data_IF_674520559043
#
_entry.id   IF_674520559043
#
_cell.length_a   1.000
_cell.length_b   1.000
_cell.length_c   1.000
_cell.angle_alpha   90.00
_cell.angle_beta   90.00
_cell.angle_gamma   90.00
#
_symmetry.space_group_name_H-M   'P 1'
#
loop_
_entity.id
_entity.type
_entity.pdbx_description
1 polymer ?
#
# COMPACT_ATOMS: atom_id res chain seq x y z
N UNK A 1 4.20 -55.39 -7.48
CA UNK A 1 4.00 -54.27 -8.49
C UNK A 1 3.20 -53.70 -8.90
N UNK A 2 1.84 -54.58 -8.91
CA UNK A 2 0.60 -53.64 -9.95
C UNK A 2 -0.01 -52.87 -8.67
N UNK A 3 -0.12 -53.59 -7.32
CA UNK A 3 -0.59 -53.23 -6.35
C UNK A 3 -0.07 -51.68 -6.10
N UNK A 4 1.22 -51.40 -5.71
CA UNK A 4 2.05 -50.05 -6.00
C UNK A 4 2.03 -48.91 -6.48
N UNK A 5 1.52 -49.31 -7.71
CA UNK A 5 0.97 -48.32 -8.95
C UNK A 5 0.02 -47.68 -8.59
N UNK A 6 -1.30 -48.76 -8.21
CA UNK A 6 -2.70 -48.06 -7.77
C UNK A 6 -2.41 -47.23 -6.50
N UNK A 7 -1.41 -47.26 -5.73
CA UNK A 7 -1.80 -46.42 -4.61
C UNK A 7 -1.11 -45.14 -4.90
N UNK A 8 0.24 -45.15 -5.83
CA UNK A 8 0.65 -44.02 -6.17
C UNK A 8 -0.29 -43.08 -6.96
N UNK A 9 -1.05 -44.06 -7.81
CA UNK A 9 -2.25 -42.77 -8.96
C UNK A 9 -3.16 -42.29 -7.99
N UNK A 10 -3.68 -42.79 -6.68
CA UNK A 10 -4.87 -42.11 -5.25
C UNK A 10 -4.18 -41.24 -5.22
N UNK A 11 -3.00 -41.16 -4.39
CA UNK A 11 -2.53 -40.34 -3.84
C UNK A 11 -1.84 -39.23 -4.63
N UNK A 12 -1.65 -39.02 -6.21
CA UNK A 12 -1.82 -38.09 -7.06
C UNK A 12 -2.71 -37.65 -7.49
N UNK A 13 -4.03 -38.26 -7.30
CA UNK A 13 -4.97 -37.53 -8.00
C UNK A 13 -5.85 -36.60 -6.35
N UNK A 14 -6.13 -37.24 -5.21
CA UNK A 14 -6.01 -36.77 -4.29
C UNK A 14 -5.55 -35.53 -3.79
N UNK A 15 -4.02 -35.65 -4.02
CA UNK A 15 -3.09 -34.23 -3.91
C UNK A 15 -3.51 -33.39 -5.25
N UNK A 16 -4.33 -33.55 -6.49
CA UNK A 16 -4.43 -32.63 -7.58
C UNK A 16 -6.05 -31.78 -6.97
N UNK A 17 -6.77 -33.24 -6.72
CA UNK A 17 -8.14 -32.92 -6.10
C UNK A 17 -8.31 -31.46 -4.93
N UNK A 18 -7.00 -31.82 -4.24
CA UNK A 18 -7.30 -31.04 -2.84
C UNK A 18 -6.43 -29.54 -3.47
N UNK A 19 -5.56 -29.10 -4.11
CA UNK A 19 -5.12 -28.10 -4.76
C UNK A 19 -6.19 -27.50 -5.68
N UNK A 20 -6.85 -28.30 -6.55
CA UNK A 20 -7.72 -27.26 -6.92
C UNK A 20 -8.75 -26.77 -6.44
N UNK A 21 -9.31 -27.32 -5.12
CA UNK A 21 -10.18 -26.84 -3.72
C UNK A 21 -9.69 -25.63 -3.65
N UNK A 22 -8.23 -25.74 -3.13
CA UNK A 22 -7.96 -24.34 -2.91
C UNK A 22 -7.59 -23.03 -3.69
N UNK A 23 -7.56 -23.23 -5.00
CA UNK A 23 -7.89 -22.66 -5.59
C UNK A 23 -8.78 -21.84 -6.41
N UNK A 24 -10.36 -22.65 -5.98
CA UNK A 24 -11.30 -22.14 -6.34
C UNK A 24 -12.15 -21.56 -5.23
N UNK A 25 -11.50 -21.90 -3.85
CA UNK A 25 -11.77 -21.01 -2.70
C UNK A 25 -11.65 -19.63 -2.80
N UNK A 26 -10.09 -19.76 -3.36
CA UNK A 26 -9.06 -18.49 -3.56
C UNK A 26 -10.40 -17.29 -4.44
N UNK A 27 -10.45 -17.91 -6.02
CA UNK A 27 -11.11 -17.12 -6.20
C UNK A 27 -12.63 -16.68 -5.94
N UNK A 28 -13.25 -17.63 -5.50
CA UNK A 28 -14.46 -17.00 -4.86
C UNK A 28 -14.78 -15.78 -4.07
N UNK A 29 -13.51 -16.22 -3.05
CA UNK A 29 -13.35 -15.19 -2.11
C UNK A 29 -13.02 -13.90 -2.81
N UNK A 30 -12.22 -13.42 -3.85
CA UNK A 30 -11.71 -12.48 -4.89
C UNK A 30 -12.79 -12.24 -5.16
N UNK A 31 -14.04 -13.23 -6.03
CA UNK A 31 -15.58 -12.91 -6.66
C UNK A 31 -16.31 -11.61 -5.62
N UNK A 32 -16.17 -12.69 -4.76
CA UNK A 32 -17.53 -12.29 -3.77
C UNK A 32 -16.96 -10.75 -3.36
N UNK A 33 -15.47 -10.80 -2.73
CA UNK A 33 -14.90 -9.24 -2.60
C UNK A 33 -15.38 -7.92 -3.53
N UNK A 34 -14.90 -8.11 -4.57
CA UNK A 34 -15.14 -7.42 -5.86
C UNK A 34 -16.64 -7.06 -5.69
N UNK A 35 -17.67 -8.23 -6.34
CA UNK A 35 -19.09 -7.88 -5.88
C UNK A 35 -19.57 -7.19 -4.75
N UNK A 36 -18.92 -7.31 -3.53
CA UNK A 36 -19.51 -6.80 -2.24
C UNK A 36 -18.73 -5.13 -2.52
N UNK A 37 -17.46 -5.03 -3.52
CA UNK A 37 -16.84 -3.45 -3.40
C UNK A 37 -18.10 -2.75 -4.24
N UNK A 38 -17.69 -3.45 -5.69
CA UNK A 38 -18.63 -2.80 -6.75
C UNK A 38 -19.72 -1.77 -6.02
N UNK A 39 -20.77 -2.36 -5.16
CA UNK A 39 -21.96 -2.11 -4.95
C UNK A 39 -22.17 -0.91 -4.10
N UNK A 40 -21.40 -0.89 -2.85
CA UNK A 40 -20.80 0.02 -1.96
C UNK A 40 -20.02 1.39 -2.84
N UNK A 41 -19.09 0.82 -3.29
CA UNK A 41 -18.72 2.24 -3.98
C UNK A 41 -19.18 3.02 -5.11
N UNK A 42 -19.99 2.15 -5.38
CA UNK A 42 -20.82 3.06 -6.58
C UNK A 42 -22.11 4.21 -5.50
N UNK A 43 -22.52 3.26 -4.68
CA UNK A 43 -23.79 4.18 -3.57
C UNK A 43 -22.46 5.13 -2.89
N UNK A 44 -21.54 4.79 -2.31
CA UNK A 44 -20.94 6.00 -1.77
C UNK A 44 -20.67 7.03 -2.71
N UNK A 45 -19.56 6.42 -4.05
CA UNK A 45 -19.80 7.69 -4.92
C UNK A 45 -20.74 8.89 -4.98
N UNK A 46 -21.63 7.59 -5.94
CA UNK A 46 -23.16 9.04 -6.12
C UNK A 46 -23.76 9.48 -5.09
N UNK A 47 -23.63 9.03 -3.90
CA UNK A 47 -24.39 10.08 -2.40
C UNK A 47 -23.17 11.37 -2.03
N UNK A 48 -22.13 11.08 -2.67
CA UNK A 48 -20.87 12.30 -2.36
C UNK A 48 -20.95 13.44 -3.44
N UNK A 49 -21.66 12.67 -4.63
CA UNK A 49 -21.51 14.02 -5.73
C UNK A 49 -22.56 14.60 -5.34
N UNK A 50 -23.73 14.18 -5.11
CA UNK A 50 -25.07 14.87 -4.56
C UNK A 50 -24.80 15.90 -3.86
N UNK A 51 -24.11 15.72 -2.36
CA UNK A 51 -23.88 16.10 -1.13
C UNK A 51 -22.55 17.15 -1.04
N UNK A 52 -21.24 16.70 -1.40
CA UNK A 52 -20.39 16.85 -1.02
C UNK A 52 -19.21 17.20 -2.19
N UNK A 53 -19.94 17.73 -3.63
CA UNK A 53 -19.41 17.62 -4.42
C UNK A 53 -18.01 18.14 -4.85
N UNK A 54 -16.61 16.96 -4.81
CA UNK A 54 -15.32 17.28 -4.97
C UNK A 54 -14.06 16.97 -3.81
N UNK A 55 -15.43 16.50 -2.59
CA UNK A 55 -14.58 16.02 -1.51
C UNK A 55 -14.42 14.35 -2.23
N UNK A 56 -13.69 13.75 -1.17
CA UNK A 56 -13.12 12.29 -1.16
C UNK A 56 -13.53 11.85 0.17
N UNK A 57 -13.87 10.75 0.31
CA UNK A 57 -14.49 9.92 0.95
C UNK A 57 -12.92 9.43 2.02
N UNK A 58 -12.43 9.22 3.45
CA UNK A 58 -11.34 8.91 3.93
C UNK A 58 -11.80 7.95 5.32
N UNK A 59 -12.47 8.22 5.49
CA UNK A 59 -12.93 6.88 6.98
C UNK A 59 -14.22 7.42 7.90
N UNK A 60 -14.61 7.11 8.70
CA UNK A 60 -15.75 7.76 9.75
C UNK A 60 -14.99 8.05 10.56
N UNK A 61 -16.17 9.13 11.19
CA UNK A 61 -15.94 10.39 12.93
C UNK A 61 -16.27 9.40 13.58
N UNK A 62 -16.48 10.00 14.73
CA UNK A 62 -16.86 9.22 15.80
C UNK A 62 -18.21 9.21 16.18
N UNK A 63 -19.13 9.88 15.33
CA UNK A 63 -20.48 10.08 15.05
C UNK A 63 -20.75 9.23 14.06
N UNK A 64 -20.38 7.99 13.47
CA UNK A 64 -20.45 7.36 12.40
C UNK A 64 -20.73 7.98 10.84
N UNK A 65 -21.22 9.49 11.20
CA UNK A 65 -20.75 10.29 9.53
C UNK A 65 -19.57 10.46 8.83
N UNK A 66 -19.69 10.28 7.69
CA UNK A 66 -18.58 9.71 7.05
C UNK A 66 -17.37 11.34 7.61
N UNK A 67 -16.01 10.42 7.29
CA UNK A 67 -14.80 11.91 7.47
C UNK A 67 -14.49 11.87 5.79
N UNK A 68 -14.26 13.11 5.47
CA UNK A 68 -14.03 13.62 3.83
C UNK A 68 -12.97 14.18 4.15
N UNK A 69 -11.76 14.17 2.93
CA UNK A 69 -10.62 15.04 2.75
C UNK A 69 -11.04 15.76 1.46
N UNK A 70 -10.35 16.70 1.28
CA UNK A 70 -9.50 17.53 0.18
C UNK A 70 -8.80 16.90 -1.14
N UNK A 71 -8.53 17.40 -2.05
CA UNK A 71 -7.61 17.38 -2.90
C UNK A 71 -6.19 17.23 -2.32
N UNK A 72 -6.03 17.85 -1.85
CA UNK A 72 -4.56 18.05 -1.27
C UNK A 72 -4.16 17.12 -0.31
N UNK A 73 -5.55 16.40 0.18
CA UNK A 73 -5.30 15.26 1.48
C UNK A 73 -4.21 14.05 1.19
N UNK A 74 -3.65 13.58 1.54
CA UNK A 74 -2.50 12.64 1.13
C UNK A 74 -3.52 11.52 0.83
N UNK A 75 -4.29 10.96 1.58
CA UNK A 75 -5.32 10.31 1.06
C UNK A 75 -5.94 10.34 -0.22
N UNK A 76 -6.08 11.34 -0.64
CA UNK A 76 -7.15 11.53 -1.65
C UNK A 76 -7.29 10.67 -3.06
N UNK A 77 -5.86 10.10 -3.34
CA UNK A 77 -5.95 9.32 -4.42
C UNK A 77 -6.90 7.91 -4.59
N UNK A 78 -6.89 6.77 -3.26
CA UNK A 78 -6.73 6.26 -3.06
C UNK A 78 -8.46 5.63 -3.09
N UNK A 79 -9.26 6.33 -2.96
CA UNK A 79 -10.85 6.29 -3.43
C UNK A 79 -10.89 6.14 -5.00
N UNK A 80 -10.48 6.85 -5.41
CA UNK A 80 -10.60 6.93 -7.41
C UNK A 80 -9.96 6.08 -7.56
N UNK A 81 -8.52 5.82 -6.76
CA UNK A 81 -7.71 3.83 -7.11
C UNK A 81 -8.37 2.76 -6.62
N UNK A 82 -9.18 2.94 -5.68
CA UNK A 82 -9.79 1.61 -5.26
C UNK A 82 -11.45 1.43 -6.84
N UNK A 83 -11.56 2.37 -7.03
CA UNK A 83 -12.77 2.73 -8.19
C UNK A 83 -11.83 2.40 -9.54
N UNK A 84 -10.68 2.50 -9.88
CA UNK A 84 -10.04 1.66 -10.55
C UNK A 84 -9.82 0.36 -10.52
N UNK A 85 -9.63 -0.34 -9.78
CA UNK A 85 -9.27 -1.83 -9.52
C UNK A 85 -10.84 -2.65 -9.75
N UNK A 86 -12.05 -1.82 -8.87
CA UNK A 86 -13.51 -2.30 -9.07
C UNK A 86 -13.28 -2.59 -10.41
N UNK A 87 -13.72 -1.89 -11.15
CA UNK A 87 -13.77 -1.69 -12.75
C UNK A 87 -12.70 -2.25 -13.40
N UNK A 88 -11.16 -2.74 -13.22
CA UNK A 88 -10.01 -3.65 -13.82
C UNK A 88 -11.10 -5.28 -13.76
N UNK A 89 -11.66 -5.24 -12.60
CA UNK A 89 -12.20 -6.68 -12.12
C UNK A 89 -13.65 -6.88 -12.82
N UNK A 90 -14.14 -5.87 -12.73
CA UNK A 90 -15.88 -6.08 -12.76
C UNK A 90 -16.39 -5.77 -14.28
N UNK A 91 -15.19 -5.38 -15.30
CA UNK A 91 -16.12 -4.14 -16.22
C UNK A 91 -16.76 -3.22 -15.98
N UNK A 92 -17.56 -3.23 -14.73
CA UNK A 92 -18.70 -2.16 -15.08
C UNK A 92 -18.42 -0.49 -15.36
N UNK A 93 -19.38 -0.45 -16.45
CA UNK A 93 -19.12 0.99 -17.24
C UNK A 93 -19.15 2.22 -16.24
N UNK A 94 -20.28 2.23 -15.36
CA UNK A 94 -21.03 3.43 -14.09
C UNK A 94 -19.79 3.44 -13.27
N UNK A 95 -18.90 2.10 -12.32
CA UNK A 95 -17.60 2.26 -11.94
C UNK A 95 -16.98 2.94 -12.86
N UNK A 96 -15.99 2.87 -14.06
CA UNK A 96 -15.54 3.66 -15.30
C UNK A 96 -15.50 4.72 -14.73
N UNK A 97 -17.09 5.30 -15.37
CA UNK A 97 -17.25 6.74 -15.25
C UNK A 97 -17.04 7.62 -13.77
N UNK A 98 -17.52 6.63 -12.26
CA UNK A 98 -16.87 6.83 -11.37
C UNK A 98 -15.33 7.21 -10.80
N UNK A 99 -14.91 6.07 -11.29
CA UNK A 99 -13.55 6.21 -11.39
C UNK A 99 -12.76 7.35 -12.28
N UNK A 100 -13.28 7.89 -13.13
CA UNK A 100 -12.60 8.88 -14.51
C UNK A 100 -13.12 10.13 -13.45
N UNK A 101 -14.48 10.81 -12.79
CA UNK A 101 -15.14 11.89 -12.22
C UNK A 101 -13.92 12.07 -11.03
N UNK A 102 -13.68 11.03 -10.63
CA UNK A 102 -12.79 11.21 -8.95
C UNK A 102 -11.66 11.27 -9.12
N UNK A 103 -11.36 10.89 -10.14
CA UNK A 103 -10.00 11.02 -11.08
C UNK A 103 -9.50 12.04 -11.15
N UNK A 104 -10.39 13.29 -12.32
CA UNK A 104 -10.24 14.47 -12.47
C UNK A 104 -10.38 15.42 -11.44
N UNK A 105 -10.83 15.32 -10.35
CA UNK A 105 -10.66 16.07 -8.89
C UNK A 105 -9.72 16.35 -8.64
N UNK A 106 -8.15 15.51 -9.17
CA UNK A 106 -6.98 15.27 -8.44
C UNK A 106 -6.24 16.03 -9.46
N UNK A 107 -6.26 16.42 -10.64
CA UNK A 107 -5.64 17.72 -11.61
C UNK A 107 -5.13 18.49 -11.12
N UNK A 108 -5.74 19.38 -10.12
CA UNK A 108 -5.49 20.66 -9.36
C UNK A 108 -4.24 20.60 -8.40
N UNK A 109 -3.70 19.23 -8.06
CA UNK A 109 -2.81 18.83 -7.38
C UNK A 109 -1.23 18.55 -7.82
N UNK A 110 -1.12 18.50 -9.67
CA UNK A 110 -0.21 17.74 -10.43
C UNK A 110 1.04 18.60 -10.37
N UNK A 111 0.85 20.32 -9.38
CA UNK A 111 1.92 21.12 -9.53
C UNK A 111 2.47 21.28 -7.89
N UNK A 112 1.75 20.35 -7.08
CA UNK A 112 1.68 20.70 -5.54
C UNK A 112 3.10 20.07 -4.84
N UNK A 113 3.59 21.10 -4.66
CA UNK A 113 5.10 20.82 -4.24
C UNK A 113 5.38 21.18 -2.31
N UNK A 114 3.96 20.74 -1.86
CA UNK A 114 3.78 21.01 -0.24
C UNK A 114 3.91 19.96 0.29
N UNK A 115 3.46 18.77 0.00
CA UNK A 115 3.63 17.52 0.25
C UNK A 115 4.59 16.39 -0.62
N UNK A 116 5.46 15.64 0.51
CA UNK A 116 5.64 14.36 -0.55
C UNK A 116 4.66 13.15 -0.62
N UNK A 117 3.61 13.15 -0.45
CA UNK A 117 2.67 12.54 -1.02
C UNK A 117 1.92 12.33 -2.01
N UNK A 118 2.30 13.36 -3.26
CA UNK A 118 1.85 13.66 -4.51
C UNK A 118 2.04 12.08 -5.37
N UNK A 119 2.94 11.56 -4.56
CA UNK A 119 3.15 9.62 -5.29
C UNK A 119 1.37 9.07 -4.99
N UNK A 120 1.16 8.99 -3.16
CA UNK A 120 -0.20 8.16 -3.27
C UNK A 120 -1.37 9.19 -3.80
N UNK A 121 -1.75 10.54 -3.70
CA UNK A 121 -2.42 11.11 -4.83
C UNK A 121 -2.59 11.04 -5.71
N UNK A 122 -1.43 10.94 -6.63
CA UNK A 122 -1.46 10.94 -8.04
C UNK A 122 -1.63 9.78 -9.21
N UNK A 123 -0.12 8.51 -7.96
CA UNK A 123 -0.14 7.58 -9.24
C UNK A 123 -1.08 6.29 -8.66
N UNK A 124 -1.84 6.69 -7.61
CA UNK A 124 -2.89 5.98 -6.93
C UNK A 124 -4.29 6.25 -7.80
N UNK A 125 -4.58 7.17 -8.28
CA UNK A 125 -5.73 8.08 -8.87
C UNK A 125 -5.20 8.04 -10.81
N UNK A 126 -4.55 8.74 -10.90
CA UNK A 126 -4.02 8.84 -12.76
C UNK A 126 -3.57 8.09 -13.05
N UNK A 127 -2.33 7.54 -12.29
CA UNK A 127 -1.73 6.10 -12.63
C UNK A 127 -2.22 4.89 -12.79
N UNK A 128 -3.36 4.65 -12.00
CA UNK A 128 -4.43 3.23 -12.54
C UNK A 128 -5.16 3.79 -13.60
N UNK A 129 -5.48 4.94 -13.74
CA UNK A 129 -6.38 5.43 -14.73
C UNK A 129 -5.51 5.40 -16.42
N UNK A 130 -4.13 5.72 -15.91
CA UNK A 130 -3.49 5.95 -17.08
C UNK A 130 -3.09 4.13 -17.59
N UNK A 131 -2.10 3.34 -16.79
CA UNK A 131 -1.99 1.79 -16.78
C UNK A 131 -3.19 1.33 -17.51
N UNK A 132 -4.64 1.56 -17.17
CA UNK A 132 -6.09 1.19 -17.80
C UNK A 132 -6.28 1.60 -19.17
N UNK A 133 -6.26 3.19 -19.62
CA UNK A 133 -6.17 3.39 -20.75
C UNK A 133 -5.27 4.54 -20.85
N UNK A 134 -4.08 4.75 -21.49
CA UNK A 134 -3.04 5.23 -21.75
C UNK A 134 -3.17 6.88 -22.53
N UNK A 135 -3.33 7.99 -22.32
CA UNK A 135 -3.61 8.98 -23.27
C UNK A 135 -2.65 10.05 -22.49
N UNK A 136 -2.17 10.90 -23.01
CA UNK A 136 -1.20 12.15 -23.34
C UNK A 136 -1.18 13.31 -22.22
N UNK A 137 -2.62 13.27 -21.99
CA UNK A 137 -2.56 14.44 -20.92
C UNK A 137 -2.69 14.01 -20.01
N UNK A 138 -3.14 12.36 -19.07
CA UNK A 138 -2.84 11.66 -17.99
C UNK A 138 -1.39 11.41 -17.90
N UNK A 139 -0.71 11.39 -18.80
CA UNK A 139 0.98 10.81 -19.11
C UNK A 139 1.47 12.26 -18.69
N UNK A 140 1.17 13.55 -19.18
CA UNK A 140 2.03 14.74 -18.74
C UNK A 140 1.38 15.30 -17.46
N UNK A 141 0.16 14.94 -16.87
CA UNK A 141 -0.24 15.25 -15.46
C UNK A 141 0.76 14.28 -14.43
N UNK A 142 0.69 13.38 -14.69
CA UNK A 142 1.58 12.15 -13.93
C UNK A 142 3.45 13.11 -14.00
N UNK A 143 3.71 13.40 -15.28
CA UNK A 143 5.20 13.94 -15.32
C UNK A 143 5.14 15.24 -14.65
N UNK A 144 4.05 16.18 -14.80
CA UNK A 144 4.13 17.06 -13.91
C UNK A 144 4.22 17.06 -12.32
N UNK A 145 3.29 16.06 -11.59
CA UNK A 145 3.38 15.26 -10.17
C UNK A 145 5.00 15.13 -9.81
N UNK A 146 5.65 14.29 -10.92
CA UNK A 146 6.66 14.10 -10.40
C UNK A 146 7.75 14.95 -10.45
N UNK A 147 7.46 16.13 -11.25
CA UNK A 147 8.59 17.26 -11.21
C UNK A 147 8.21 17.61 -9.52
N UNK A 148 6.75 18.24 -9.70
CA UNK A 148 6.58 18.96 -8.07
C UNK A 148 7.25 17.88 -6.85
N UNK A 149 7.35 16.56 -6.81
CA UNK A 149 8.31 15.65 -5.93
C UNK A 149 9.55 15.91 -6.13
N UNK A 150 9.83 15.80 -6.91
CA UNK A 150 11.59 16.34 -7.10
C UNK A 150 11.84 17.38 -6.21
N UNK A 151 11.06 18.26 -6.47
CA UNK A 151 11.21 19.63 -5.75
C UNK A 151 11.83 19.57 -4.50
N UNK A 152 11.40 18.64 -3.31
CA UNK A 152 11.45 18.61 -2.36
C UNK A 152 12.82 17.54 -1.87
N UNK A 153 13.52 16.89 -3.07
CA UNK A 153 14.72 16.28 -2.89
C UNK A 153 15.70 17.31 -2.96
N UNK A 154 16.40 17.14 -1.65
CA UNK A 154 18.15 18.11 -1.70
C UNK A 154 19.38 17.03 -1.49
N UNK A 155 20.07 16.96 -2.15
CA UNK A 155 22.10 16.09 -2.48
C UNK A 155 22.42 15.97 -1.56
N UNK A 156 22.34 17.24 -0.57
CA UNK A 156 23.02 17.29 0.93
C UNK A 156 22.54 16.00 1.77
N UNK A 157 21.15 15.79 1.89
CA UNK A 157 20.34 15.08 3.01
C UNK A 157 20.53 13.21 1.94
N UNK A 158 20.24 13.53 0.29
CA UNK A 158 20.15 12.58 -0.29
C UNK A 158 18.94 12.10 -0.23
N UNK A 159 17.42 12.62 0.12
CA UNK A 159 16.07 12.41 0.57
C UNK A 159 15.16 13.82 0.18
N UNK A 160 13.67 13.18 0.16
CA UNK A 160 12.87 13.87 -0.36
C UNK A 160 12.70 14.56 1.18
N UNK A 161 11.94 15.44 0.72
CA UNK A 161 11.56 16.21 2.71
C UNK A 161 9.97 15.69 2.54
N UNK A 162 9.45 15.18 3.86
CA UNK A 162 8.26 14.93 3.87
C UNK A 162 7.47 15.76 4.32
N UNK A 163 7.45 17.12 5.69
CA UNK A 163 6.89 17.78 6.27
C UNK A 163 7.74 18.63 6.53
N UNK A 164 7.08 20.28 5.82
CA UNK A 164 7.31 21.73 6.08
C UNK A 164 6.91 22.01 7.68
N UNK A 165 5.95 21.73 8.34
CA UNK A 165 5.53 21.95 9.75
C UNK A 165 5.65 21.53 11.00
N UNK A 166 6.69 20.84 10.58
CA UNK A 166 7.24 19.93 12.02
C UNK A 166 8.18 20.78 12.65
N UNK A 167 9.19 21.92 11.80
CA UNK A 167 9.77 22.49 12.38
C UNK A 167 9.82 23.53 13.89
N UNK A 168 8.87 24.04 13.93
CA UNK A 168 8.26 24.86 15.25
C UNK A 168 7.76 24.01 15.98
N UNK A 169 7.33 23.03 16.02
CA UNK A 169 6.35 22.22 16.58
C UNK A 169 7.49 21.29 17.74
N UNK A 170 8.55 20.54 16.79
CA UNK A 170 9.71 19.73 17.33
C UNK A 170 11.20 19.76 17.11
N UNK A 171 11.40 20.95 16.71
CA UNK A 171 12.37 21.26 15.68
C UNK A 171 13.47 20.01 14.52
N UNK A 172 12.06 19.95 13.75
CA UNK A 172 12.26 19.02 12.79
C UNK A 172 12.20 19.80 11.35
N UNK A 173 13.61 19.98 11.14
CA UNK A 173 13.50 21.22 10.01
C UNK A 173 13.71 20.36 8.30
N UNK A 174 14.24 19.01 8.60
CA UNK A 174 13.78 18.07 7.42
C UNK A 174 13.76 17.14 7.43
N UNK A 175 12.37 16.80 8.40
CA UNK A 175 11.83 15.56 8.48
C UNK A 175 11.92 14.34 7.51
N UNK A 176 12.03 13.35 7.20
CA UNK A 176 11.90 12.46 6.23
C UNK A 176 11.15 11.40 6.94
N UNK A 177 10.11 10.96 6.75
CA UNK A 177 9.18 9.40 6.97
C UNK A 177 9.27 8.23 5.66
N UNK A 178 9.32 7.07 6.33
CA UNK A 178 9.18 6.02 5.51
C UNK A 178 8.43 6.00 4.51
N UNK A 179 7.43 6.13 4.69
CA UNK A 179 6.32 6.59 3.43
C UNK A 179 6.25 7.25 2.47
N UNK A 180 7.34 7.73 2.54
CA UNK A 180 8.15 8.75 1.16
C UNK A 180 8.41 7.81 0.25
N UNK A 181 8.99 6.22 0.60
CA UNK A 181 9.45 5.31 -0.25
C UNK A 181 8.15 4.63 -1.07
N UNK A 182 6.81 4.88 -0.91
CA UNK A 182 5.99 4.83 -1.73
C UNK A 182 5.49 5.62 -2.96
N UNK A 183 6.22 7.17 -2.42
CA UNK A 183 6.14 7.86 -3.81
C UNK A 183 6.83 7.71 -5.02
N UNK A 184 7.60 7.13 -4.33
CA UNK A 184 9.10 6.54 -4.85
C UNK A 184 8.87 6.13 -6.57
N UNK A 185 7.21 5.49 -6.47
CA UNK A 185 6.83 4.46 -7.50
C UNK A 185 6.69 6.10 -8.59
N UNK A 186 5.59 6.52 -8.71
CA UNK A 186 5.18 8.22 -9.74
C UNK A 186 6.99 8.54 -9.98
N UNK A 187 8.17 8.25 -9.25
CA UNK A 187 9.28 8.69 -9.99
C UNK A 187 9.56 7.77 -11.29
N UNK A 188 10.01 6.68 -10.45
CA UNK A 188 10.27 5.46 -11.16
C UNK A 188 9.20 4.69 -12.45
N UNK A 189 8.08 5.39 -12.91
CA UNK A 189 7.53 5.30 -14.23
C UNK A 189 7.71 6.55 -15.15
N UNK A 190 7.79 7.73 -14.03
CA UNK A 190 8.48 9.09 -15.28
C UNK A 190 9.56 9.10 -15.88
N UNK A 191 10.38 7.87 -15.14
CA UNK A 191 11.76 7.65 -15.75
C UNK A 191 11.43 6.61 -17.18
N UNK A 192 10.40 5.60 -16.49
CA UNK A 192 10.36 5.11 -17.85
C UNK A 192 9.46 5.24 -18.75
N UNK A 193 8.80 6.51 -18.76
CA UNK A 193 8.00 7.16 -19.79
C UNK A 193 8.51 8.68 -20.73
N UNK A 194 9.81 8.81 -19.74
CA UNK A 194 10.17 9.93 -20.37
C UNK A 194 11.81 9.68 -21.02
N UNK A 195 12.73 8.69 -20.33
CA UNK A 195 14.14 8.12 -20.38
C UNK A 195 14.97 9.60 -18.43
N UNK A 196 13.99 10.24 -18.94
CA UNK A 196 14.74 11.24 -17.87
C UNK A 196 15.57 11.02 -17.05
N UNK A 197 16.97 11.09 -16.79
CA UNK A 197 17.70 10.49 -15.28
C UNK A 197 17.36 10.74 -14.05
N UNK A 198 17.06 12.37 -14.01
CA UNK A 198 16.67 12.72 -13.02
C UNK A 198 15.75 12.04 -12.02
N UNK A 199 14.43 11.55 -12.57
CA UNK A 199 13.58 10.44 -11.65
C UNK A 199 14.30 9.54 -10.80
N UNK A 200 14.67 8.50 -11.38
CA UNK A 200 15.80 7.45 -10.76
C UNK A 200 17.15 8.01 -10.53
N UNK A 201 17.95 9.12 -10.50
CA UNK A 201 18.62 9.51 -9.39
C UNK A 201 17.87 9.96 -8.33
N UNK A 202 17.07 10.43 -8.62
CA UNK A 202 16.41 11.07 -6.80
C UNK A 202 15.71 9.81 -6.60
N UNK A 203 15.16 9.16 -6.93
CA UNK A 203 14.86 7.29 -6.23
C UNK A 203 15.68 7.04 -5.89
N UNK A 204 16.48 6.82 -6.20
CA UNK A 204 17.65 5.47 -6.08
C UNK A 204 18.56 6.01 -5.09
N UNK A 205 18.56 7.30 -5.07
CA UNK A 205 19.20 7.93 -3.92
C UNK A 205 18.38 8.09 -2.70
N UNK A 206 17.42 8.71 -2.53
CA UNK A 206 16.74 8.47 -1.54
C UNK A 206 16.20 7.12 -1.05
N UNK A 207 16.19 6.17 -1.55
CA UNK A 207 15.71 4.61 -1.02
C UNK A 207 17.33 4.21 -0.41
N UNK A 208 18.48 4.28 -0.71
CA UNK A 208 19.66 4.03 -0.49
C UNK A 208 19.54 4.59 0.46
N UNK A 209 19.96 5.87 0.74
CA UNK A 209 19.91 6.73 1.60
C UNK A 209 18.27 6.30 3.00
N UNK A 210 17.43 5.90 2.89
CA UNK A 210 16.71 5.56 3.71
C UNK A 210 16.98 3.96 4.20
N UNK A 211 17.86 2.95 2.86
CA UNK A 211 17.96 1.87 3.49
C UNK A 211 18.98 1.71 4.66
N UNK A 212 19.79 2.82 4.48
CA UNK A 212 20.99 3.05 5.80
C UNK A 212 20.17 4.03 7.48
N UNK A 213 19.94 4.67 7.03
CA UNK A 213 19.46 5.11 8.02
C UNK A 213 17.42 5.10 8.79
N UNK A 214 16.62 4.51 7.75
CA UNK A 214 15.36 4.04 8.43
C UNK A 214 15.73 3.07 8.74
N UNK A 215 16.24 2.01 9.40
CA UNK A 215 16.15 0.80 9.61
C UNK A 215 17.56 0.49 10.58
N UNK A 216 16.92 -0.35 11.39
CA UNK A 216 18.00 -1.04 12.51
C UNK A 216 18.08 -2.52 11.96
N UNK A 217 19.95 -2.49 13.03
CA UNK A 217 20.06 -4.16 12.73
C UNK A 217 19.43 -5.16 12.49
N UNK A 218 18.24 -5.13 13.15
CA UNK A 218 17.01 -6.48 12.78
C UNK A 218 15.98 -5.98 12.09
N UNK A 219 16.15 -4.90 11.27
CA UNK A 219 15.74 -4.29 9.80
C UNK A 219 13.88 -3.99 10.11
N UNK A 220 14.11 -3.65 11.46
CA UNK A 220 12.95 -3.07 12.11
C UNK A 220 13.40 -1.44 11.48
N UNK A 221 12.10 -0.71 11.35
CA UNK A 221 12.11 0.40 10.84
C UNK A 221 12.34 1.92 11.61
N UNK A 222 12.60 3.19 11.74
CA UNK A 222 12.31 4.28 12.52
C UNK A 222 10.99 4.56 11.40
N UNK A 223 10.00 5.23 12.06
CA UNK A 223 9.52 5.52 11.24
C UNK A 223 9.50 7.34 10.80
N UNK A 224 10.46 7.67 11.29
CA UNK A 224 10.87 9.02 11.46
C UNK A 224 12.63 9.52 11.12
N UNK A 225 12.76 9.83 10.16
CA UNK A 225 14.83 10.54 10.64
C UNK A 225 14.61 11.74 10.35
N UNK A 226 15.19 12.96 11.12
CA UNK A 226 15.47 14.34 10.66
C UNK A 226 16.71 14.37 10.81
N UNK A 227 16.96 15.43 9.31
CA UNK A 227 18.39 15.86 9.29
C UNK A 227 18.61 17.25 9.38
N UNK A 228 20.05 17.72 9.36
CA UNK A 228 20.56 19.03 9.05
C UNK A 228 20.31 19.15 7.57
N UNK A 229 19.41 20.12 6.88
CA UNK A 229 19.28 20.33 5.24
C UNK A 229 20.64 21.14 4.89
N UNK A 230 21.68 21.56 5.67
CA UNK A 230 23.11 22.10 5.16
C UNK A 230 24.58 21.00 4.88
N UNK A 231 24.04 19.91 6.13
CA UNK A 231 25.15 18.52 6.07
C UNK A 231 24.93 17.55 5.75
N UNK A 232 23.95 17.23 5.48
CA UNK A 232 23.07 15.59 5.90
C UNK A 232 23.16 14.87 6.80
N UNK A 233 23.73 14.99 8.49
CA UNK A 233 23.93 14.94 9.61
C UNK A 233 22.04 14.76 9.77
N UNK A 234 22.36 13.55 11.00
CA UNK A 234 20.98 12.99 11.22
C UNK A 234 20.80 13.69 12.85
N UNK A 235 20.50 14.30 12.82
CA UNK A 235 19.78 15.01 14.23
C UNK A 235 18.64 13.95 14.92
N UNK A 236 17.82 13.56 14.92
CA UNK A 236 16.81 12.29 15.18
C UNK A 236 17.00 11.24 14.54
N UNK A 237 16.24 10.08 15.52
CA UNK A 237 15.99 8.90 14.45
C UNK A 237 14.91 8.64 15.48
N UNK A 238 13.30 8.44 15.25
CA UNK A 238 12.88 7.79 16.00
C UNK A 238 11.04 7.72 15.16
N UNK A 239 10.09 7.95 16.62
CA UNK A 239 8.67 7.95 16.00
C UNK A 239 7.78 9.13 15.26
N UNK A 240 6.72 9.24 14.97
CA UNK A 240 5.67 10.08 15.05
C UNK A 240 4.27 9.52 15.22
N UNK A 241 3.89 7.71 14.77
CA UNK A 241 2.89 7.31 15.00
C UNK A 241 3.01 6.22 15.40
N UNK A 242 4.51 5.97 15.38
CA UNK A 242 4.62 4.42 16.21
C UNK A 242 4.19 4.48 17.89
N UNK A 243 4.44 3.74 18.55
CA UNK A 243 4.62 3.99 20.20
C UNK A 243 5.69 4.22 20.84
N UNK A 244 7.02 4.37 20.46
CA UNK A 244 7.76 4.72 20.95
C UNK A 244 9.06 4.67 20.14
N UNK A 245 10.15 5.63 20.06
CA UNK A 245 11.45 5.70 19.13
C UNK A 245 12.06 4.57 19.27
N UNK A 246 11.73 3.76 19.71
CA UNK A 246 12.60 2.27 19.86
C UNK A 246 11.54 1.35 19.09
N UNK A 247 10.64 1.64 19.21
CA UNK A 247 9.31 0.88 18.63
C UNK A 247 9.35 0.68 16.62
N UNK A 248 8.55 -0.33 16.12
CA UNK A 248 8.44 -0.24 14.79
C UNK A 248 6.96 -0.17 14.31
N UNK A 249 6.70 0.92 14.16
CA UNK A 249 5.43 1.36 13.27
C UNK A 249 5.18 0.07 12.23
N UNK A 250 3.71 -0.40 12.31
CA UNK A 250 3.80 -1.77 11.47
C UNK A 250 3.16 -0.97 9.76
N UNK A 251 2.41 0.05 9.98
CA UNK A 251 2.21 0.48 8.62
C UNK A 251 3.47 0.91 8.20
N UNK A 252 4.33 1.83 8.68
CA UNK A 252 5.58 1.96 8.33
C UNK A 252 6.50 0.97 7.98
N UNK A 253 6.44 -0.04 8.56
CA UNK A 253 7.40 -1.37 8.36
C UNK A 253 6.77 -2.02 6.27
N UNK A 254 5.62 -2.17 6.87
CA UNK A 254 5.06 -2.46 5.16
C UNK A 254 5.08 -1.29 4.19
N UNK A 255 4.81 0.01 4.21
CA UNK A 255 5.89 0.94 3.54
C UNK A 255 7.07 0.58 2.87
N UNK A 256 7.93 0.56 4.27
CA UNK A 256 9.81 -0.40 3.64
C UNK A 256 9.08 -1.26 2.62
N UNK A 257 8.78 -2.61 3.07
CA UNK A 257 8.54 -3.94 2.47
C UNK A 257 7.76 -2.84 1.04
N UNK A 258 7.14 -2.50 0.56
CA UNK A 258 6.24 -2.39 -0.47
C UNK A 258 6.99 -1.53 -1.30
N UNK A 259 7.91 -0.72 -0.55
CA UNK A 259 8.39 0.42 -1.73
C UNK A 259 10.21 0.03 -2.14
N UNK A 260 9.96 -0.66 -1.21
CA UNK A 260 11.86 -1.47 -1.83
C UNK A 260 11.56 -2.58 -2.73
N UNK A 261 10.26 -3.04 -2.84
CA UNK A 261 9.64 -4.11 -3.63
C UNK A 261 9.75 -3.41 -5.11
N UNK A 262 8.80 -2.36 -5.03
CA UNK A 262 8.88 -1.23 -5.96
C UNK A 262 9.98 -1.20 -6.98
N UNK A 263 10.96 -0.36 -5.73
CA UNK A 263 12.22 -0.11 -6.55
C UNK A 263 12.86 -1.29 -6.91
N UNK A 264 12.92 -3.11 -6.46
CA UNK A 264 13.63 -3.70 -7.52
C UNK A 264 12.70 -3.80 -8.33
N UNK A 265 11.33 -3.57 -8.65
CA UNK A 265 10.63 -4.22 -9.96
C UNK A 265 10.77 -3.44 -10.80
N UNK A 266 11.17 -2.25 -10.77
CA UNK A 266 11.49 -1.00 -11.77
C UNK A 266 13.16 -0.98 -12.41
N UNK A 267 14.01 -1.10 -11.13
CA UNK A 267 15.56 -0.95 -11.55
C UNK A 267 16.23 -2.53 -11.32
N UNK A 268 16.13 -3.51 -10.79
CA UNK A 268 16.46 -4.45 -10.43
C UNK A 268 17.73 -4.64 -10.46
N UNK A 269 18.16 -3.73 -9.44
CA UNK A 269 19.28 -3.64 -8.96
C UNK A 269 18.96 -4.60 -7.43
N UNK A 270 19.56 -5.77 -7.04
CA UNK A 270 19.78 -6.77 -6.52
C UNK A 270 19.81 -6.04 -4.59
N UNK A 271 20.83 -5.13 -4.85
CA UNK A 271 20.28 -3.89 -3.42
C UNK A 271 19.04 -4.41 -3.04
N UNK A 272 18.03 -3.55 -3.84
CA UNK A 272 16.64 -3.42 -3.29
C UNK A 272 15.76 -4.60 -3.12
N UNK A 273 15.91 -5.75 -3.68
CA UNK A 273 15.39 -7.07 -3.43
C UNK A 273 16.31 -7.58 -2.36
N UNK A 274 17.28 -7.35 -2.43
CA UNK A 274 18.23 -8.03 -0.29
C UNK A 274 17.05 -7.21 0.23
N UNK A 275 17.19 -5.83 0.04
CA UNK A 275 16.22 -5.09 1.21
C UNK A 275 15.18 -5.55 1.42
N UNK A 276 14.04 -5.55 0.18
CA UNK A 276 12.90 -6.03 0.35
C UNK A 276 12.49 -7.55 1.13
N UNK A 277 13.22 -8.26 1.08
CA UNK A 277 13.67 -9.84 1.53
C UNK A 277 14.11 -9.50 3.40
N UNK A 278 15.16 -8.79 3.83
CA UNK A 278 15.47 -8.53 5.31
C UNK A 278 14.16 -8.05 6.26
N UNK A 279 13.35 -7.05 5.06
CA UNK A 279 12.01 -6.10 6.06
C UNK A 279 11.61 -7.60 5.82
N UNK A 280 10.68 -8.09 4.98
CA UNK A 280 9.95 -9.28 4.80
C UNK A 280 10.41 -10.27 5.81
N UNK A 281 11.81 -10.34 6.25
CA UNK A 281 11.74 -11.10 7.20
C UNK A 281 11.38 -11.66 8.48
N UNK A 282 11.79 -9.91 9.23
CA UNK A 282 11.43 -9.22 9.98
C UNK A 282 10.22 -9.56 10.23
N UNK A 283 9.01 -8.97 9.45
CA UNK A 283 7.53 -9.05 9.73
C UNK A 283 7.29 -10.54 9.85
N UNK A 284 7.74 -11.20 9.14
CA UNK A 284 7.37 -12.83 9.08
C UNK A 284 8.08 -13.69 10.05
N UNK A 285 8.77 -13.05 10.78
CA UNK A 285 9.57 -13.89 12.22
C UNK A 285 8.72 -13.29 13.28
N UNK A 286 8.25 -11.46 13.23
CA UNK A 286 8.52 -11.18 14.26
C UNK A 286 7.27 -12.25 15.17
N UNK A 287 7.18 -11.89 16.55
CA UNK A 287 6.61 -12.83 18.08
C UNK A 287 6.23 -11.77 18.54
N UNK A 288 5.01 -11.61 19.45
CA UNK A 288 3.94 -12.71 19.23
C UNK A 288 3.15 -12.54 17.88
N UNK A 289 3.19 -13.36 16.65
CA UNK A 289 2.60 -12.73 15.65
C UNK A 289 1.09 -13.06 15.83
N UNK A 290 0.08 -11.79 15.67
CA UNK A 290 -1.21 -12.65 15.94
C UNK A 290 -1.70 -13.87 14.87
N UNK A 291 -2.18 -14.77 15.36
CA UNK A 291 -2.74 -15.97 14.60
C UNK A 291 -3.58 -15.44 13.61
N UNK A 292 -4.63 -14.43 13.46
CA UNK A 292 -4.87 -13.84 12.10
C UNK A 292 -4.35 -13.14 10.85
N UNK A 293 -2.77 -12.95 11.62
CA UNK A 293 -1.95 -12.37 10.65
C UNK A 293 -1.99 -11.31 10.59
N UNK A 294 -3.66 -10.26 11.10
CA UNK A 294 -3.79 -9.07 10.83
C UNK A 294 -2.81 -8.35 12.12
N UNK A 295 -1.70 -7.40 12.07
CA UNK A 295 -0.70 -6.66 12.95
C UNK A 295 -1.45 -6.08 13.91
N UNK A 296 -0.79 -5.55 15.17
CA UNK A 296 -1.20 -4.82 16.30
C UNK A 296 -0.78 -3.04 15.20
N UNK A 297 -1.39 -2.28 15.33
CA UNK A 297 -0.88 -1.19 14.75
C UNK A 297 0.82 -0.95 15.30
N UNK A 298 1.60 -1.33 16.01
CA UNK A 298 2.80 -1.21 16.22
C UNK A 298 3.13 -2.58 16.44
N UNK A 299 4.54 -3.15 16.92
CA UNK A 299 5.08 -4.39 16.93
C UNK A 299 4.99 -4.24 18.18
N UNK A 300 5.65 -3.40 19.43
CA UNK A 300 5.84 -3.09 20.25
C UNK A 300 3.86 -3.68 21.18
N UNK A 301 3.28 -2.93 20.44
CA UNK A 301 2.04 -2.60 21.23
C UNK A 301 1.92 -3.74 21.78
N UNK A 302 1.07 -3.52 23.33
CA UNK A 302 0.48 -4.67 24.14
C UNK A 302 -0.71 -5.61 23.24
N UNK A 303 -1.17 -6.62 23.83
CA UNK A 303 -1.52 -7.55 23.04
C UNK A 303 -2.74 -7.30 22.88
N UNK A 304 -3.65 -6.61 23.67
CA UNK A 304 -4.96 -6.25 23.45
C UNK A 304 -4.75 -4.34 22.34
N UNK A 305 -4.02 -4.12 22.37
CA UNK A 305 -4.31 -3.03 21.20
C UNK A 305 -4.73 -3.19 20.09
N UNK A 306 -5.37 -1.90 19.37
CA UNK A 306 -5.99 -2.01 18.64
C UNK A 306 -4.98 -2.66 16.59
N UNK A 307 -5.76 -3.49 16.25
CA UNK A 307 -5.50 -4.54 14.75
C UNK A 307 -4.99 -3.48 13.85
N UNK A 308 -3.94 -3.25 12.95
CA UNK A 308 -4.47 -2.47 11.92
C UNK A 308 -4.46 -3.36 10.76
N UNK A 309 -5.43 -3.42 9.96
CA UNK A 309 -5.83 -4.12 8.69
C UNK A 309 -5.53 -3.28 7.46
N UNK A 310 -5.11 -1.68 7.60
CA UNK A 310 -4.51 -0.89 6.40
C UNK A 310 -3.17 -1.73 6.50
N UNK A 311 -2.17 -1.80 7.77
CA UNK A 311 -0.76 -2.36 7.29
C UNK A 311 -0.95 -3.99 7.06
N UNK A 312 -1.82 -5.16 7.29
CA UNK A 312 -1.95 -5.83 6.74
C UNK A 312 -2.08 -6.28 5.40
N UNK A 313 -3.58 -5.34 4.82
CA UNK A 313 -3.26 -5.25 3.43
C UNK A 313 -2.37 -4.98 2.70
N UNK A 314 -1.99 -3.82 3.03
CA UNK A 314 -0.63 -3.67 2.23
C UNK A 314 0.57 -4.29 2.28
N UNK A 315 0.66 -5.13 3.56
CA UNK A 315 1.77 -5.79 3.56
C UNK A 315 1.75 -7.49 2.38
N UNK A 316 0.35 -7.68 2.28
CA UNK A 316 -0.50 -8.99 1.85
C UNK A 316 -0.17 -8.52 0.11
N UNK A 317 -0.44 -6.73 0.02
CA UNK A 317 -0.03 -6.62 -1.66
C UNK A 317 1.61 -6.85 -1.74
N UNK A 318 2.20 -6.38 -1.22
CA UNK A 318 3.65 -6.67 -1.15
C UNK A 318 4.19 -7.55 -1.05
N UNK A 319 3.81 -8.57 -0.24
CA UNK A 319 4.75 -10.15 -0.37
C UNK A 319 3.80 -10.92 -1.34
N UNK A 320 2.53 -10.62 -2.38
CA UNK A 320 2.47 -11.00 -3.15
C UNK A 320 3.37 -10.58 -4.12
N UNK A 321 3.44 -9.30 -4.93
CA UNK A 321 4.14 -9.13 -5.66
C UNK A 321 6.15 -9.71 -5.64
N UNK A 322 6.19 -9.42 -4.18
CA UNK A 322 7.97 -9.56 -3.73
C UNK A 322 8.01 -11.70 -3.89
N UNK A 323 6.67 -12.40 -3.96
CA UNK A 323 6.78 -13.21 -4.13
C UNK A 323 7.09 -14.02 -5.67
N UNK A 324 6.72 -12.93 -6.47
CA UNK A 324 6.58 -13.33 -8.38
C UNK A 324 8.12 -12.18 -8.60
N UNK A 325 9.17 -12.00 -7.78
CA UNK A 325 10.88 -11.37 -8.41
C UNK A 325 11.33 -11.99 -7.86
N UNK A 326 11.28 -13.22 -7.25
CA UNK A 326 12.56 -14.11 -6.77
C UNK A 326 12.52 -15.32 -7.17
N UNK A 327 13.90 -15.65 -7.60
CA UNK A 327 14.00 -17.09 -8.45
C UNK A 327 13.87 -18.49 -6.84
N UNK A 328 14.47 -18.15 -5.97
CA UNK A 328 13.89 -18.63 -4.41
C UNK A 328 12.60 -19.28 -4.31
N UNK A 329 12.34 -20.54 -4.81
CA UNK A 329 10.64 -21.28 -4.87
C UNK A 329 10.04 -21.56 -3.46
N UNK A 330 11.64 -21.71 -2.39
CA UNK A 330 11.05 -21.47 -1.09
C UNK A 330 10.72 -20.18 -0.16
N UNK A 331 11.73 -19.36 -0.30
CA UNK A 331 11.30 -18.11 0.08
C UNK A 331 9.99 -17.35 -0.79
N UNK A 332 9.89 -17.48 -2.15
CA UNK A 332 8.73 -16.76 -2.91
C UNK A 332 7.48 -18.13 -2.24
N UNK A 333 7.49 -19.16 -1.82
CA UNK A 333 6.38 -19.70 -1.50
C UNK A 333 6.13 -18.81 0.06
N UNK A 334 7.12 -19.11 0.55
CA UNK A 334 6.49 -18.26 2.00
C UNK A 334 6.20 -16.86 1.87
N UNK A 335 6.47 -16.36 1.28
CA UNK A 335 5.79 -14.89 0.77
C UNK A 335 4.58 -14.76 0.58
N UNK A 336 4.38 -15.85 -0.73
CA UNK A 336 2.67 -16.01 -0.83
C UNK A 336 1.91 -16.64 0.10
N UNK A 337 2.71 -17.70 1.13
CA UNK A 337 1.58 -18.01 1.33
C UNK A 337 1.22 -17.14 2.47
N UNK A 338 2.21 -16.11 3.66
CA UNK A 338 1.74 -15.76 4.53
C UNK A 338 0.91 -14.18 3.87
N UNK A 339 0.80 -13.81 2.76
CA UNK A 339 -0.18 -12.67 2.16
C UNK A 339 -1.80 -13.34 1.53
N UNK A 340 -1.44 -14.78 1.61
CA UNK A 340 -2.67 -15.56 2.05
C UNK A 340 -3.48 -15.62 2.91
N UNK A 341 -2.74 -16.24 4.00
CA UNK A 341 -3.33 -16.34 5.54
C UNK A 341 -3.71 -14.83 5.86
N UNK A 342 -3.13 -13.52 5.54
CA UNK A 342 -3.50 -11.98 5.62
C UNK A 342 -4.87 -12.28 4.96
N UNK A 343 -4.55 -12.07 3.50
CA UNK A 343 -6.61 -12.51 2.73
C UNK A 343 -7.43 -13.00 3.37
N UNK A 344 -7.23 -14.42 3.74
CA UNK A 344 -8.39 -14.94 4.21
C UNK A 344 -8.93 -14.46 5.29
N UNK A 345 -7.98 -13.64 6.34
CA UNK A 345 -8.30 -13.57 7.36
C UNK A 345 -9.52 -11.61 7.12
N UNK A 346 -8.65 -10.69 6.23
CA UNK A 346 -9.52 -9.69 6.06
C UNK A 346 -10.70 -9.91 5.29
N UNK A 347 -10.87 -10.84 4.50
CA UNK A 347 -11.92 -11.36 3.73
C UNK A 347 -13.06 -12.02 4.86
N UNK A 348 -12.63 -12.21 5.46
CA UNK A 348 -13.80 -12.93 6.82
C UNK A 348 -14.61 -12.09 7.39
N UNK A 349 -15.87 -12.38 8.28
CA UNK A 349 -16.68 -11.29 8.99
C UNK A 349 -15.89 -10.48 10.54
N UNK A 350 -14.79 -10.82 10.82
CA UNK A 350 -14.08 -9.97 11.33
C UNK A 350 -13.54 -8.76 11.02
N UNK A 351 -12.61 -8.97 10.00
CA UNK A 351 -12.31 -7.78 8.89
C UNK A 351 -13.23 -7.08 8.23
N UNK A 352 -13.80 -7.81 6.98
CA UNK A 352 -14.88 -6.94 6.45
C UNK A 352 -16.29 -7.39 6.58
N UNK A 353 -16.59 -5.24 6.69
CA UNK A 353 -18.10 -4.99 6.83
C UNK A 353 -19.13 -5.92 6.62
N UNK A 354 -19.93 -6.11 7.35
CA UNK A 354 -21.52 -6.47 6.62
C UNK A 354 -22.15 -5.38 5.25
N UNK A 355 -22.89 -5.73 4.23
CA UNK A 355 -23.63 -4.66 3.76
C UNK A 355 -24.57 -3.28 4.34
N UNK A 356 -24.12 -2.55 3.96
CA UNK A 356 -24.97 -1.53 4.58
C UNK A 356 -24.31 -0.73 5.38
N UNK A 357 -23.29 -1.08 6.08
CA UNK A 357 -21.87 -0.79 7.37
C UNK A 357 -21.22 -0.39 7.21
N UNK A 358 -20.31 0.41 8.02
CA UNK A 358 -18.81 0.50 7.89
C UNK A 358 -19.16 1.95 6.82
N UNK A 359 -20.10 3.35 6.89
CA UNK A 359 -19.88 3.91 5.43
C UNK A 359 -19.98 4.08 3.92
N UNK A 360 -19.92 2.10 4.02
CA UNK A 360 -19.12 2.12 2.49
C UNK A 360 -17.97 1.46 2.15
N UNK A 361 -17.19 1.54 3.29
CA UNK A 361 -15.97 1.25 3.43
C UNK A 361 -15.96 -0.13 3.82
N UNK A 362 -14.96 -1.31 2.91
CA UNK A 362 -14.73 -2.59 2.80
C UNK A 362 -14.16 -3.29 4.62
N UNK A 363 -12.73 -2.43 4.55
CA UNK A 363 -12.25 -3.04 5.82
C UNK A 363 -12.58 -1.97 7.22
N UNK A 364 -12.71 -3.24 8.04
CA UNK A 364 -13.03 -2.53 9.31
C UNK A 364 -11.56 -2.78 9.94
N UNK A 365 -11.01 -1.77 11.46
CA UNK A 365 -9.90 -1.97 12.22
C UNK A 365 -8.81 -1.95 11.63
N UNK A 366 -8.98 -0.65 11.00
CA UNK A 366 -7.28 0.12 11.29
C UNK A 366 -6.72 1.55 11.68
N UNK A 367 -6.07 2.01 11.82
CA UNK A 367 -5.26 2.93 12.90
C UNK A 367 -4.49 3.74 11.99
N UNK A 368 -5.07 4.92 11.81
CA UNK A 368 -4.22 5.92 11.12
C UNK A 368 -3.01 6.59 12.01
N UNK A 369 -3.55 6.77 13.50
CA UNK A 369 -2.25 7.61 14.24
C UNK A 369 -2.73 7.19 15.58
N UNK A 370 -2.34 6.27 16.24
CA UNK A 370 -2.51 5.96 17.58
C UNK A 370 -2.28 7.31 18.92
N UNK A 371 -0.65 7.76 18.65
CA UNK A 371 -0.34 8.41 19.68
C UNK A 371 -1.15 9.85 19.65
N UNK A 372 -1.96 9.98 18.02
CA UNK A 372 -2.50 11.50 17.98
C UNK A 372 -4.13 11.26 18.26
N UNK A 373 -4.48 9.65 18.63
CA UNK A 373 -5.70 9.55 18.65
C UNK A 373 -6.97 10.33 17.01
N UNK A 374 -6.08 9.85 15.96
CA UNK A 374 -6.86 9.52 14.92
C UNK A 374 -6.98 8.27 14.10
N UNK A 375 -8.29 8.50 13.87
CA UNK A 375 -9.04 7.08 13.03
C UNK A 375 -8.36 5.95 13.98
N UNK A 376 -9.01 5.64 15.24
CA UNK A 376 -8.38 4.48 16.02
C UNK A 376 -9.65 3.67 15.66
N UNK A 377 -9.14 2.39 15.17
CA UNK A 377 -10.28 1.02 15.36
C UNK A 377 -11.51 1.65 13.82
N UNK A 378 -10.96 2.43 12.87
CA UNK A 378 -11.85 2.92 11.96
C UNK A 378 -12.16 2.31 10.74
N UNK A 379 -12.41 2.28 9.79
CA UNK A 379 -12.63 1.76 8.34
C UNK A 379 -11.33 3.20 7.73
N UNK A 380 -10.76 2.98 6.60
CA UNK A 380 -9.68 3.75 5.90
C UNK A 380 -9.55 3.43 4.27
N UNK A 381 -9.63 4.48 3.92
CA UNK A 381 -10.03 4.03 2.22
C UNK A 381 -8.56 3.75 2.12
N UNK A 382 -7.18 3.97 2.27
CA UNK A 382 -6.42 3.33 2.00
C UNK A 382 -6.23 1.68 1.98
N UNK A 383 -6.85 1.10 3.25
CA UNK A 383 -7.13 -0.25 3.75
C UNK A 383 -7.88 -0.44 2.41
N UNK A 384 -8.65 -0.20 1.68
CA UNK A 384 -9.38 -1.04 0.88
C UNK A 384 -8.70 -0.65 0.00
N UNK A 385 -8.56 0.15 -0.80
CA UNK A 385 -7.09 0.42 -1.64
C UNK A 385 -6.18 -1.10 -1.81
N UNK A 386 -5.16 -1.24 -0.99
CA UNK A 386 -4.51 -2.05 -0.51
C UNK A 386 -5.10 -3.51 -0.84
N UNK A 387 -5.77 -3.73 0.31
CA UNK A 387 -7.14 -4.58 -0.03
C UNK A 387 -7.50 -5.65 -1.81
N UNK A 388 -7.62 -4.54 -2.07
CA UNK A 388 -8.25 -4.78 -3.82
C UNK A 388 -7.01 -5.22 -4.51
N UNK A 389 -6.20 -3.91 -4.25
CA UNK A 389 -4.53 -4.40 -5.29
C UNK A 389 -4.04 -5.59 -4.92
N UNK A 390 -4.38 -5.63 -3.53
CA UNK A 390 -3.82 -7.51 -3.22
C UNK A 390 -4.82 -8.45 -3.95
N UNK A 391 -6.06 -8.54 -3.90
CA UNK A 391 -6.35 -9.53 -4.29
C UNK A 391 -6.21 -9.68 -6.34
N UNK A 392 -6.15 -8.48 -7.03
CA UNK A 392 -6.15 -8.47 -8.47
C UNK A 392 -4.32 -9.18 -8.23
N UNK A 393 -3.30 -9.03 -7.70
CA UNK A 393 -2.80 -9.46 -7.63
C UNK A 393 -2.11 -10.84 -7.46
N UNK A 394 -2.98 -11.32 -6.92
CA UNK A 394 -3.67 -13.23 -6.35
C UNK A 394 -4.12 -13.70 -7.16
N UNK A 395 -5.01 -12.63 -7.80
CA UNK A 395 -5.82 -13.13 -8.69
C UNK A 395 -4.58 -13.29 -10.44
N UNK A 396 -4.07 -12.34 -10.74
CA UNK A 396 -3.11 -12.44 -11.61
C UNK A 396 -2.17 -13.73 -11.33
N UNK A 397 -1.18 -14.03 -10.89
CA UNK A 397 -0.93 -15.13 -10.47
C UNK A 397 -1.45 -16.17 -10.19
N UNK A 398 -2.69 -17.11 -9.85
CA UNK A 398 -3.84 -17.64 -9.72
C UNK A 398 -3.83 -18.02 -11.44
N UNK A 399 -4.15 -16.79 -12.56
CA UNK A 399 -4.08 -17.06 -13.64
C UNK A 399 -2.89 -17.83 -14.36
N UNK A 400 -1.83 -17.06 -14.01
CA UNK A 400 -0.91 -17.55 -15.01
C UNK A 400 -0.18 -18.96 -13.69
N UNK A 401 -0.67 -19.85 -13.42
CA UNK A 401 -0.77 -20.92 -13.04
C UNK A 401 -1.27 -21.48 -13.91
N UNK A 402 -2.54 -21.43 -14.74
CA UNK A 402 -3.14 -21.83 -15.29
C UNK A 402 -2.22 -22.20 -16.94
N UNK A 403 -1.40 -21.71 -17.02
CA UNK A 403 -0.59 -21.47 -18.50
C UNK A 403 0.43 -22.68 -18.50
#
# INVERSE_FOLDING_TARGET
MKMFKKILSGIAVLAAVACSSEKDQLYSMIDQAFQNAEGRYITLADSLLQSDYGMLPHSLKDDGSLALVATYGWTSGFFPGSLWYIYEYTGNGQVKSLAEKYTSFLEVERHNTGTHDIGFMMYCSYGNSERLFPAEDKKQILIDAADALCTRFTPEVGCIRSWDHMGERKGWYYPVIIDNMMNLELLLWAWEQTGDAKYLEVATTHAKTTAKNHFREDNSSYHVVNYDPQTGEILFQGTHQGLADDSSWSRGQGWGLYGYTVMYRFTKDSFFLDKAWKIADYIMSYQPMPEDKVFLWDYKAPADAPRDASAAALCASAFLELSTLTEDKVQAGKAYRFAIDILKSLSGPDYTAAPGHNGGFLLKHSVTSFPTGKEIDRPLNYADYYYLEALLRLKNILDNDKQ
#
